data_IF_703154058871
#
_entry.id   IF_703154058871
#
_cell.length_a   1.000
_cell.length_b   1.000
_cell.length_c   1.000
_cell.angle_alpha   90.00
_cell.angle_beta   90.00
_cell.angle_gamma   90.00
#
_symmetry.space_group_name_H-M   'P 1'
#
loop_
_entity.id
_entity.type
_entity.pdbx_description
1 polymer ?
#
# COMPACT_ATOMS: atom_id res chain seq x y z
N UNK A 1 12.82 -11.77 -14.81
CA UNK A 1 11.66 -10.46 -14.65
C UNK A 1 11.91 -9.91 -13.29
N UNK A 2 11.77 -8.49 -13.32
CA UNK A 2 12.36 -7.92 -11.89
C UNK A 2 11.04 -8.23 -10.78
N UNK A 3 11.22 -8.21 -9.45
CA UNK A 3 10.41 -8.44 -8.43
C UNK A 3 10.36 -7.09 -7.67
N UNK A 4 9.68 -6.25 -8.16
CA UNK A 4 9.09 -5.03 -7.52
C UNK A 4 8.67 -4.88 -6.07
N UNK A 5 8.13 -6.29 -5.58
CA UNK A 5 7.95 -6.70 -3.92
C UNK A 5 9.15 -6.34 -3.24
N UNK A 6 10.45 -6.90 -3.84
CA UNK A 6 11.58 -6.70 -3.07
C UNK A 6 11.78 -5.78 -2.78
N UNK A 7 11.75 -4.25 -3.36
CA UNK A 7 11.97 -3.09 -3.01
C UNK A 7 10.80 -2.47 -1.83
N UNK A 8 9.70 -2.90 -1.59
CA UNK A 8 8.57 -3.03 -0.64
C UNK A 8 8.94 -3.66 0.32
N UNK A 9 9.37 -4.90 0.36
CA UNK A 9 9.48 -5.96 1.41
C UNK A 9 10.49 -7.27 1.76
N UNK A 10 11.68 -6.08 1.21
CA UNK A 10 12.92 -6.64 1.01
C UNK A 10 13.53 -7.44 2.82
N UNK A 11 13.03 -7.12 3.48
CA UNK A 11 13.49 -7.44 5.04
C UNK A 11 12.12 -8.50 5.49
N UNK A 12 11.29 -8.91 4.43
CA UNK A 12 10.17 -9.66 4.82
C UNK A 12 9.90 -10.70 3.51
N UNK A 13 10.97 -11.47 3.13
CA UNK A 13 10.87 -12.26 2.15
C UNK A 13 9.41 -13.31 1.55
N UNK A 14 8.77 -13.48 2.86
CA UNK A 14 7.30 -14.35 2.09
C UNK A 14 6.17 -13.38 1.85
N UNK A 15 6.48 -12.01 1.56
CA UNK A 15 5.34 -11.18 1.13
C UNK A 15 6.28 -10.53 0.45
N UNK A 16 7.12 -10.64 -0.22
CA UNK A 16 7.90 -10.92 -1.54
C UNK A 16 6.79 -11.38 -3.02
N UNK A 17 5.78 -11.97 -2.75
CA UNK A 17 5.20 -12.72 -3.59
C UNK A 17 3.38 -11.80 -3.76
N UNK A 18 3.17 -11.68 -5.07
CA UNK A 18 1.71 -10.86 -4.89
C UNK A 18 0.61 -11.97 -4.23
N UNK A 19 0.94 -13.08 -4.03
CA UNK A 19 -0.54 -14.07 -3.55
C UNK A 19 -0.14 -14.55 -1.93
N UNK A 20 0.49 -14.03 -1.28
CA UNK A 20 1.12 -13.90 -0.75
C UNK A 20 0.21 -12.41 0.47
N UNK A 21 0.63 -11.23 -0.41
CA UNK A 21 0.15 -10.50 -0.47
C UNK A 21 -1.31 -10.49 -0.30
N UNK A 22 -1.82 -10.47 -1.30
CA UNK A 22 -3.82 -10.72 -1.60
C UNK A 22 -4.30 -11.45 -0.33
N UNK A 23 -3.52 -12.46 0.23
CA UNK A 23 -4.08 -13.51 0.70
C UNK A 23 -3.66 -12.87 2.56
N UNK A 24 -2.90 -12.03 2.58
CA UNK A 24 -3.12 -11.51 3.60
C UNK A 24 -3.70 -10.44 4.00
N UNK A 25 -4.01 -9.57 2.98
CA UNK A 25 -5.01 -8.17 3.12
C UNK A 25 -6.36 -8.88 2.91
N UNK A 26 -6.35 -10.07 2.46
CA UNK A 26 -8.02 -10.81 2.54
C UNK A 26 -8.44 -10.79 3.55
N UNK A 27 -7.07 -11.73 4.25
CA UNK A 27 -6.90 -12.44 5.56
C UNK A 27 -7.69 -11.14 6.79
N UNK A 28 -6.67 -10.14 6.36
CA UNK A 28 -6.80 -8.85 7.56
C UNK A 28 -8.23 -8.07 7.32
N UNK A 29 -8.67 -8.70 5.88
CA UNK A 29 -10.16 -7.62 6.15
C UNK A 29 -11.70 -8.60 6.56
N UNK A 30 -11.11 -10.00 6.22
CA UNK A 30 -12.01 -10.74 7.45
C UNK A 30 -12.18 -10.26 8.24
N UNK A 31 -10.86 -10.53 9.01
CA UNK A 31 -10.77 -10.23 10.54
C UNK A 31 -11.45 -8.63 11.23
N UNK A 32 -11.14 -7.96 9.72
CA UNK A 32 -11.56 -6.41 10.70
C UNK A 32 -10.08 -5.49 11.38
N UNK A 33 -8.95 -6.52 10.55
CA UNK A 33 -7.58 -6.08 11.12
C UNK A 33 -7.46 -4.93 10.21
N UNK A 34 -7.23 -3.73 10.38
CA UNK A 34 -6.96 -2.65 10.03
C UNK A 34 -5.34 -2.21 10.15
N UNK A 35 -4.90 -2.50 11.49
CA UNK A 35 -3.44 -2.16 11.46
C UNK A 35 -2.56 -3.02 10.56
N UNK A 36 -3.70 -4.15 10.05
CA UNK A 36 -2.15 -5.24 9.15
C UNK A 36 -2.25 -4.26 7.81
N UNK A 37 -3.03 -4.14 7.20
CA UNK A 37 -3.81 -3.41 6.33
C UNK A 37 -3.15 -2.02 5.99
N UNK A 38 -3.25 -1.54 6.99
CA UNK A 38 -2.35 0.18 6.72
C UNK A 38 -0.87 -0.07 7.21
N UNK A 39 -0.20 -0.64 8.06
CA UNK A 39 1.41 -1.37 7.65
C UNK A 39 1.56 -1.60 6.28
N UNK A 40 0.86 -2.55 5.28
CA UNK A 40 0.99 -3.12 4.21
C UNK A 40 1.22 -1.91 3.03
N UNK A 41 0.29 -1.23 3.44
CA UNK A 41 0.00 0.18 2.60
C UNK A 41 1.17 1.05 2.54
N UNK A 42 1.07 1.25 3.97
CA UNK A 42 1.95 2.03 4.41
C UNK A 42 3.54 1.77 3.57
N UNK A 43 3.86 0.50 3.52
CA UNK A 43 5.03 0.19 3.08
C UNK A 43 5.12 0.43 1.97
N UNK A 44 3.76 0.04 0.76
CA UNK A 44 4.04 0.45 -0.58
C UNK A 44 4.09 2.16 -0.84
N UNK A 45 3.54 2.82 -0.34
CA UNK A 45 3.44 4.36 -0.11
C UNK A 45 4.65 4.62 0.32
N UNK A 46 5.41 4.46 0.93
CA UNK A 46 7.01 4.34 1.31
C UNK A 46 8.30 4.28 0.48
N UNK A 47 8.10 2.86 -0.32
CA UNK A 47 8.72 1.92 -1.00
C UNK A 47 8.27 1.74 -2.41
N UNK A 48 7.25 1.34 -2.79
CA UNK A 48 6.65 0.66 -3.70
C UNK A 48 6.40 1.99 -4.80
N UNK A 49 6.26 1.75 -5.89
CA UNK A 49 5.60 2.79 -7.41
C UNK A 49 4.13 2.53 -7.24
N UNK A 50 3.51 4.28 -7.78
CA UNK A 50 2.37 4.19 -8.03
C UNK A 50 1.46 2.83 -8.76
N UNK A 51 2.26 2.87 -9.69
CA UNK A 51 1.77 1.41 -10.36
C UNK A 51 1.83 0.08 -9.65
N UNK A 52 2.72 0.11 -9.20
CA UNK A 52 2.47 -1.27 -8.45
C UNK A 52 1.47 -1.17 -6.77
N UNK A 53 1.29 -0.04 -6.23
CA UNK A 53 1.00 -0.24 -5.34
C UNK A 53 -1.08 -0.02 -5.59
N UNK A 54 -1.03 0.84 -7.19
CA UNK A 54 -2.28 0.42 -7.59
C UNK A 54 -3.43 -1.02 -8.19
N UNK A 55 -1.96 -2.23 -8.00
CA UNK A 55 -2.42 -3.44 -8.20
C UNK A 55 -3.35 -4.09 -6.68
N UNK A 56 -2.96 -3.48 -5.59
CA UNK A 56 -3.52 -4.04 -4.38
C UNK A 56 -4.25 -3.30 -3.74
N UNK A 57 -4.25 -1.59 -4.05
CA UNK A 57 -5.13 -1.06 -3.53
C UNK A 57 -5.93 0.10 -4.68
N UNK A 58 -6.88 0.53 -4.39
CA UNK A 58 -7.60 1.65 -5.53
C UNK A 58 -7.49 2.77 -4.43
N UNK A 59 -7.45 3.62 -5.36
CA UNK A 59 -6.83 5.25 -4.50
C UNK A 59 -7.47 5.84 -4.07
N UNK A 60 -9.16 5.62 -3.92
CA UNK A 60 -10.30 5.56 -2.85
C UNK A 60 -9.84 5.46 -1.55
N UNK A 61 -9.24 4.31 -1.46
CA UNK A 61 -8.74 3.06 -0.21
C UNK A 61 -7.58 4.45 0.48
N UNK A 62 -6.60 4.29 -0.83
CA UNK A 62 -5.12 5.36 -0.45
C UNK A 62 -5.61 6.61 0.20
N UNK A 63 -6.34 7.33 -0.88
CA UNK A 63 -6.94 8.83 0.02
C UNK A 63 -7.48 8.71 1.40
N UNK A 64 -9.13 7.68 1.62
CA UNK A 64 -9.18 7.52 2.79
C UNK A 64 -8.50 7.16 3.82
N UNK A 65 -7.32 6.37 3.82
CA UNK A 65 -6.55 5.72 4.63
C UNK A 65 -5.41 6.71 4.81
N UNK A 66 -4.90 7.58 3.69
CA UNK A 66 -3.98 8.40 4.58
C UNK A 66 -3.50 9.01 5.75
N UNK A 67 -4.48 9.93 6.28
CA UNK A 67 -4.30 10.68 7.49
C UNK A 67 -3.79 9.35 8.89
N UNK A 68 -4.62 8.22 8.49
CA UNK A 68 -4.09 7.37 9.39
C UNK A 68 -2.35 6.54 9.29
N UNK A 69 -1.95 6.94 8.16
CA UNK A 69 -0.82 6.19 7.83
C UNK A 69 0.46 6.55 7.97
N UNK A 70 1.68 5.54 8.81
CA UNK A 70 2.47 6.41 9.68
C UNK A 70 3.43 6.32 8.34
N UNK A 71 3.54 7.11 7.63
CA UNK A 71 4.86 7.43 6.61
C UNK A 71 5.77 8.84 6.80
N UNK A 72 6.80 8.90 6.11
CA UNK A 72 7.56 10.13 6.15
C UNK A 72 6.74 11.23 5.33
N UNK A 73 7.32 12.59 6.16
CA UNK A 73 6.82 13.53 5.38
C UNK A 73 6.43 14.04 4.03
N UNK A 74 8.21 13.49 2.94
CA UNK A 74 7.67 13.32 1.98
C UNK A 74 7.16 12.15 0.96
N UNK A 75 6.88 11.21 1.83
CA UNK A 75 6.11 10.08 0.97
C UNK A 75 4.36 10.48 1.26
N UNK A 76 3.97 11.14 2.65
CA UNK A 76 2.82 11.65 2.90
C UNK A 76 2.00 12.93 1.64
N UNK A 77 3.37 14.32 1.58
CA UNK A 77 2.73 15.07 0.37
C UNK A 77 2.96 14.32 -0.76
N UNK A 78 4.00 13.68 -1.23
CA UNK A 78 3.75 12.83 -2.78
C UNK A 78 2.36 12.23 -3.10
N UNK A 79 1.79 11.41 -1.91
CA UNK A 79 0.73 10.65 -2.03
C UNK A 79 -0.51 11.49 -2.06
N UNK A 80 -0.53 12.81 -0.67
CA UNK A 80 -1.71 13.48 -0.94
C UNK A 80 -1.60 14.71 -2.16
N UNK A 81 -0.32 14.81 -2.83
CA UNK A 81 -1.05 15.52 -4.29
C UNK A 81 -1.21 14.26 -5.32
N UNK A 82 -1.00 13.10 -5.37
CA UNK A 82 -1.23 12.49 -6.25
C UNK A 82 -3.11 12.01 -6.26
N UNK A 83 -3.56 12.33 -4.96
CA UNK A 83 -4.86 11.66 -4.68
C UNK A 83 -5.62 12.92 -5.06
N UNK A 84 -5.19 14.02 -4.79
CA UNK A 84 -5.58 15.32 -5.48
C UNK A 84 -6.35 15.22 -6.88
N UNK A 85 -5.62 14.41 -7.74
CA UNK A 85 -5.53 14.12 -9.29
C UNK A 85 -6.40 12.87 -9.18
N UNK A 86 -5.97 12.26 -8.24
CA UNK A 86 -6.54 10.43 -8.61
C UNK A 86 -7.86 9.99 -7.73
N UNK A 87 -7.88 10.71 -6.50
CA UNK A 87 -8.35 10.09 -5.48
C UNK A 87 -9.75 9.57 -5.63
N UNK A 88 -10.77 10.08 -6.66
CA UNK A 88 -11.95 9.52 -6.52
C UNK A 88 -11.98 9.18 -7.95
N UNK A 89 -10.90 8.35 -8.40
CA UNK A 89 -11.19 7.60 -8.80
C UNK A 89 -11.44 6.23 -8.76
N UNK A 90 -12.27 4.93 -8.67
CA UNK A 90 -12.14 3.70 -7.51
C UNK A 90 -11.27 3.04 -8.76
#
# INVERSE_FOLDING_TARGET
MRNYLKAVFWDYPALCDPESIRRVLNEAGRKNDKKTVYWIMARFLERGRVRDTALFFRPREIRDSLKFLMISAAARKRWERLMEVYGDID
#
